data_IF_793086051219
#
_entry.id   IF_793086051219
#
_cell.length_a   1.000
_cell.length_b   1.000
_cell.length_c   1.000
_cell.angle_alpha   90.00
_cell.angle_beta   90.00
_cell.angle_gamma   90.00
#
_symmetry.space_group_name_H-M   'P 1'
#
loop_
_entity.id
_entity.type
_entity.pdbx_description
1 polymer ?
#
# COMPACT_ATOMS: atom_id res chain seq x y z
N UNK A 1 7.54 -1.09 -15.16
CA UNK A 1 7.52 0.10 -14.24
C UNK A 1 6.94 0.21 -12.89
N UNK A 2 7.48 0.02 -12.03
CA UNK A 2 6.87 0.38 -10.58
C UNK A 2 6.07 0.96 -9.80
N UNK A 3 4.78 0.22 -8.98
CA UNK A 3 3.80 0.67 -8.48
C UNK A 3 3.89 0.22 -7.25
N UNK A 4 3.71 1.49 -6.31
CA UNK A 4 3.92 1.40 -4.98
C UNK A 4 2.12 0.47 -4.30
N UNK A 5 2.36 -0.61 -3.77
CA UNK A 5 1.10 -1.07 -3.61
C UNK A 5 0.66 -0.91 -1.95
N UNK A 6 -0.55 0.07 -1.34
CA UNK A 6 -0.76 0.41 -0.54
C UNK A 6 -1.96 -0.59 0.28
N UNK A 7 -1.85 -0.59 1.48
CA UNK A 7 -2.90 -1.22 2.12
C UNK A 7 -4.30 -0.97 1.65
N UNK A 8 -4.71 -0.04 1.32
CA UNK A 8 -6.13 0.41 0.95
C UNK A 8 -6.62 -0.60 -0.08
N UNK A 9 -5.47 -0.96 -1.50
CA UNK A 9 -5.68 -1.76 -2.11
C UNK A 9 -6.04 -2.90 -1.93
N UNK A 10 -4.96 -3.50 -1.21
CA UNK A 10 -4.93 -4.97 -0.42
C UNK A 10 -6.16 -5.52 0.17
N UNK A 11 -6.70 -4.46 1.01
CA UNK A 11 -7.93 -4.31 1.49
C UNK A 11 -8.95 -4.39 0.79
N UNK A 12 -9.15 -4.07 -0.62
CA UNK A 12 -10.17 -3.74 -1.48
C UNK A 12 -10.54 -5.45 -2.13
N UNK A 13 -8.74 -5.53 -2.41
CA UNK A 13 -8.91 -7.15 -2.88
C UNK A 13 -9.87 -8.10 -2.39
N UNK A 14 -9.42 -7.85 -1.04
CA UNK A 14 -9.74 -9.09 -0.30
C UNK A 14 -11.29 -9.36 0.34
N UNK A 15 -12.05 -7.60 0.54
CA UNK A 15 -13.22 -7.54 0.82
C UNK A 15 -14.33 -7.15 -0.09
N UNK A 16 -15.16 -8.70 -0.71
CA UNK A 16 -16.03 -8.32 -1.51
C UNK A 16 -17.00 -7.32 -1.47
N UNK A 17 -17.26 -6.62 -0.07
CA UNK A 17 -18.25 -5.75 -0.30
C UNK A 17 -17.78 -4.11 -0.36
N UNK A 18 -15.68 -3.88 -0.33
CA UNK A 18 -15.49 -2.69 -0.14
C UNK A 18 -16.17 -2.41 -1.67
N UNK A 19 -16.47 -1.00 -1.88
CA UNK A 19 -17.00 -0.19 -2.87
C UNK A 19 -15.98 -0.28 -4.37
N UNK A 20 -14.29 -0.36 -4.32
CA UNK A 20 -13.16 -0.56 -4.72
C UNK A 20 -12.68 -1.95 -5.20
N UNK A 21 -13.58 -3.04 -4.12
CA UNK A 21 -13.27 -4.25 -5.01
C UNK A 21 -13.21 -5.09 -6.28
N UNK A 22 -14.15 -4.34 -7.01
CA UNK A 22 -13.88 -4.79 -8.52
C UNK A 22 -12.84 -4.07 -9.30
N UNK A 23 -12.61 -2.52 -9.15
CA UNK A 23 -11.70 -1.67 -9.57
C UNK A 23 -10.33 -2.59 -9.29
N UNK A 24 -10.17 -2.97 -8.28
CA UNK A 24 -8.77 -3.48 -7.76
C UNK A 24 -8.84 -4.97 -8.32
N UNK A 25 -9.86 -5.61 -8.54
CA UNK A 25 -9.62 -7.30 -8.67
C UNK A 25 -9.24 -7.14 -10.05
N UNK A 26 -9.65 -5.95 -11.48
CA UNK A 26 -9.39 -5.56 -12.81
C UNK A 26 -8.09 -4.99 -12.88
N UNK A 27 -7.53 -4.27 -11.75
CA UNK A 27 -5.82 -3.76 -11.73
C UNK A 27 -5.13 -5.04 -11.64
N UNK A 28 -5.10 -5.92 -10.17
CA UNK A 28 -4.74 -6.86 -10.29
C UNK A 28 -4.59 -7.65 -11.32
N UNK A 29 -5.65 -8.34 -11.58
CA UNK A 29 -5.08 -9.37 -12.73
C UNK A 29 -4.62 -8.83 -13.90
N UNK A 30 -5.21 -7.76 -14.54
CA UNK A 30 -3.93 -7.11 -16.06
C UNK A 30 -2.82 -6.55 -15.04
N UNK A 31 -2.30 -7.19 -14.32
CA UNK A 31 -1.12 -6.33 -13.73
C UNK A 31 0.37 -6.84 -13.71
N UNK A 32 0.37 -7.77 -14.74
CA UNK A 32 1.62 -9.15 -14.90
C UNK A 32 2.88 -8.30 -15.64
N UNK A 33 2.57 -7.34 -15.86
CA UNK A 33 3.62 -6.18 -16.63
C UNK A 33 4.52 -5.08 -15.45
N UNK A 34 3.91 -5.04 -14.11
CA UNK A 34 3.89 -4.08 -13.48
C UNK A 34 4.75 -4.81 -12.57
N UNK A 35 6.17 -3.91 -11.95
CA UNK A 35 6.96 -4.21 -10.85
C UNK A 35 5.74 -3.62 -9.95
N UNK A 36 4.99 -4.64 -8.90
CA UNK A 36 4.43 -4.25 -7.48
C UNK A 36 5.19 -4.02 -6.44
N UNK A 37 5.58 -2.89 -5.55
CA UNK A 37 6.27 -2.92 -4.59
C UNK A 37 5.86 -2.82 -3.44
N UNK A 38 5.91 -3.06 -2.03
CA UNK A 38 5.56 -2.18 -1.16
C UNK A 38 6.60 -2.47 -0.16
N UNK A 39 6.12 -2.03 1.01
CA UNK A 39 7.47 -1.86 2.13
C UNK A 39 6.54 -2.63 3.57
N UNK A 40 7.65 -3.09 4.24
CA UNK A 40 6.94 -3.80 5.65
C UNK A 40 6.26 -3.01 6.50
N UNK A 41 5.92 -1.84 6.52
CA UNK A 41 4.76 -0.90 7.32
C UNK A 41 3.46 -1.47 6.74
N UNK A 42 3.51 -1.43 5.38
CA UNK A 42 1.92 -1.55 4.43
C UNK A 42 1.47 -3.16 4.67
N UNK A 43 2.97 -3.76 4.83
CA UNK A 43 2.46 -5.56 5.29
C UNK A 43 2.24 -5.51 6.75
N UNK A 44 2.55 -5.33 7.56
CA UNK A 44 2.34 -4.97 8.84
C UNK A 44 1.30 -4.91 9.12
N UNK A 45 0.91 -3.39 8.57
CA UNK A 45 -0.81 -2.80 9.01
C UNK A 45 -1.85 -3.66 8.40
N UNK A 46 -1.67 -3.98 7.07
CA UNK A 46 -2.52 -4.84 5.90
C UNK A 46 -2.62 -6.35 7.15
N UNK A 47 -1.65 -7.29 7.60
CA UNK A 47 -1.77 -8.05 8.54
C UNK A 47 -3.18 -7.85 9.19
N UNK A 48 -2.32 -7.18 10.27
CA UNK A 48 -3.21 -6.28 11.23
C UNK A 48 -5.21 -6.06 10.93
N UNK A 49 -5.25 -5.16 9.93
CA UNK A 49 -6.70 -4.73 9.59
C UNK A 49 -7.30 -5.74 8.77
N UNK A 50 -6.72 -6.40 8.12
CA UNK A 50 -7.38 -7.54 7.48
C UNK A 50 -7.46 -8.52 8.48
N UNK A 51 -6.68 -9.34 9.66
CA UNK A 51 -7.26 -10.11 10.56
C UNK A 51 -8.09 -9.33 11.31
N UNK A 52 -8.10 -8.27 12.03
CA UNK A 52 -9.37 -7.47 12.85
C UNK A 52 -10.60 -7.07 12.15
N UNK A 53 -10.71 -6.78 10.68
CA UNK A 53 -12.07 -6.78 9.77
C UNK A 53 -12.52 -8.39 9.02
N UNK A 54 -11.04 -8.84 8.49
CA UNK A 54 -11.87 -9.73 7.58
C UNK A 54 -11.75 -11.42 8.56
N UNK A 55 -10.99 -11.82 9.23
CA UNK A 55 -10.48 -12.83 9.81
C UNK A 55 -9.43 -13.24 9.48
N UNK A 56 -9.05 -14.54 9.70
CA UNK A 56 -7.71 -15.45 9.86
C UNK A 56 -7.35 -15.98 8.32
N UNK A 57 -9.22 -16.43 7.73
CA UNK A 57 -9.01 -17.48 6.38
C UNK A 57 -8.80 -15.86 5.60
N UNK A 58 -8.45 -14.16 5.50
CA UNK A 58 -8.03 -13.64 4.65
C UNK A 58 -6.71 -13.01 4.80
N UNK A 59 -6.51 -13.64 5.70
CA UNK A 59 -5.40 -13.24 6.51
C UNK A 59 -4.58 -14.19 5.83
N UNK A 60 -4.86 -15.56 5.48
CA UNK A 60 -3.82 -16.61 4.56
C UNK A 60 -4.16 -16.12 3.12
N UNK A 61 -5.37 -15.77 2.50
CA UNK A 61 -5.06 -15.11 1.08
C UNK A 61 -4.15 -14.01 1.21
N UNK A 62 -3.95 -13.53 1.82
CA UNK A 62 -2.99 -12.45 1.83
C UNK A 62 -1.84 -12.69 1.69
N UNK A 63 -1.55 -13.80 2.61
CA UNK A 63 0.21 -14.04 2.64
C UNK A 63 0.15 -15.09 1.20
N UNK A 64 -0.52 -16.24 1.17
CA UNK A 64 -0.65 -17.24 0.25
C UNK A 64 -0.90 -16.53 -0.83
N UNK A 65 -1.58 -15.81 -1.33
CA UNK A 65 -2.33 -15.43 -2.67
C UNK A 65 -1.79 -13.94 -3.01
N UNK A 66 -1.63 -13.24 -2.12
CA UNK A 66 -1.24 -11.58 -2.70
C UNK A 66 0.21 -11.32 -2.83
N UNK A 67 0.33 -11.25 -1.85
CA UNK A 67 1.80 -11.38 -0.74
C UNK A 67 3.17 -11.84 -2.09
N UNK A 68 2.99 -13.11 -2.54
CA UNK A 68 4.06 -13.37 -3.43
C UNK A 68 3.99 -12.90 -4.96
N UNK A 69 3.07 -12.12 -5.31
CA UNK A 69 3.19 -11.32 -6.52
C UNK A 69 3.17 -9.36 -6.01
N UNK A 70 3.95 -9.53 -5.14
CA UNK A 70 4.57 -7.95 -4.76
C UNK A 70 5.88 -8.36 -3.66
N UNK A 71 6.75 -7.40 -4.71
CA UNK A 71 7.48 -7.23 -4.04
C UNK A 71 8.40 -6.07 -3.07
N UNK A 72 8.33 -7.56 -1.71
CA UNK A 72 8.59 -6.28 -0.91
C UNK A 72 9.68 -5.64 0.25
N UNK A 73 9.82 -4.54 0.42
CA UNK A 73 11.59 -4.12 0.98
C UNK A 73 11.49 -3.71 2.41
N UNK A 74 12.38 -3.99 2.92
CA UNK A 74 12.81 -3.29 4.21
C UNK A 74 12.36 -1.41 4.16
N UNK A 75 12.18 -1.48 5.66
CA UNK A 75 12.25 0.03 6.15
C UNK A 75 13.39 0.49 6.46
N UNK A 76 14.61 0.96 5.88
CA UNK A 76 15.70 1.56 6.88
C UNK A 76 15.66 2.23 7.61
N UNK A 77 16.77 1.98 8.53
CA UNK A 77 16.39 3.23 9.67
C UNK A 77 16.56 4.97 9.25
N UNK A 78 17.17 4.84 8.25
CA UNK A 78 17.29 6.72 8.03
C UNK A 78 15.60 6.72 7.83
N UNK A 79 14.94 6.23 6.34
CA UNK A 79 13.87 6.18 6.02
C UNK A 79 12.78 6.57 7.24
N UNK A 80 12.93 5.39 8.61
CA UNK A 80 12.16 5.35 8.95
C UNK A 80 12.06 6.82 9.75
N UNK A 81 13.30 7.25 10.31
CA UNK A 81 13.42 8.63 10.89
C UNK A 81 12.99 9.53 10.26
N UNK A 82 13.09 9.40 9.07
CA UNK A 82 12.90 10.66 8.41
C UNK A 82 11.02 11.11 8.35
N UNK A 83 10.85 9.42 7.98
CA UNK A 83 9.31 9.58 8.18
C UNK A 83 8.59 10.05 9.81
N UNK A 84 9.16 9.95 10.83
CA UNK A 84 8.49 10.49 11.49
C UNK A 84 8.96 12.06 11.96
N UNK A 85 9.98 12.39 11.43
CA UNK A 85 10.17 13.67 11.47
C UNK A 85 8.91 14.76 10.48
N UNK A 86 8.64 14.06 9.16
CA UNK A 86 7.88 14.71 8.45
C UNK A 86 6.18 14.29 9.12
N UNK A 87 6.05 13.24 10.03
CA UNK A 87 4.42 12.63 10.49
C UNK A 87 4.33 14.14 11.23
N UNK A 88 5.22 14.27 12.39
CA UNK A 88 5.33 15.36 13.21
C UNK A 88 5.18 16.79 12.71
N UNK A 89 6.14 16.98 11.94
CA UNK A 89 5.58 18.85 11.13
C UNK A 89 4.44 19.01 10.38
N UNK A 90 4.10 17.73 9.96
CA UNK A 90 1.99 17.60 9.31
C UNK A 90 1.41 17.96 10.23
N UNK A 91 1.16 17.71 11.56
CA UNK A 91 0.22 17.85 12.62
C UNK A 91 -0.64 16.61 12.46
N UNK A 92 -0.43 15.32 11.72
CA UNK A 92 -1.47 14.53 11.85
C UNK A 92 -2.45 13.77 10.71
N UNK A 93 -2.47 14.88 9.97
CA UNK A 93 -3.22 14.40 8.71
C UNK A 93 -3.22 13.33 8.01
N UNK A 94 -2.13 12.70 8.23
CA UNK A 94 -1.72 10.92 7.53
C UNK A 94 -0.76 9.97 8.48
N UNK A 95 -1.37 8.90 7.96
CA UNK A 95 -0.72 8.12 9.28
C UNK A 95 1.24 8.22 8.59
N UNK A 96 1.80 7.32 10.12
CA UNK A 96 2.98 7.11 9.62
C UNK A 96 3.25 6.22 8.53
N UNK A 97 2.36 5.24 7.97
CA UNK A 97 2.63 4.09 6.97
C UNK A 97 2.48 4.64 6.00
N UNK A 98 1.44 5.58 5.86
CA UNK A 98 1.37 6.94 4.09
C UNK A 98 2.51 7.77 4.22
N UNK A 99 3.08 8.40 5.61
CA UNK A 99 4.35 8.99 4.69
C UNK A 99 5.96 7.95 4.76
N UNK A 100 5.80 6.98 5.11
CA UNK A 100 6.74 5.90 4.88
C UNK A 100 6.35 5.58 3.00
N UNK A 101 5.47 5.65 3.36
CA UNK A 101 5.08 5.09 2.02
C UNK A 101 5.54 5.99 0.33
N UNK A 102 5.15 7.71 0.89
CA UNK A 102 5.82 8.72 -0.12
C UNK A 102 7.06 8.81 0.11
N UNK A 103 8.01 8.55 1.18
CA UNK A 103 9.30 8.85 1.28
C UNK A 103 10.12 8.01 0.47
N UNK A 104 9.23 6.55 0.54
CA UNK A 104 9.80 5.35 -0.29
C UNK A 104 9.67 5.64 -1.53
N UNK A 105 8.50 5.77 -2.63
CA UNK A 105 8.36 6.53 -3.77
C UNK A 105 9.13 7.20 -3.80
N UNK A 106 9.68 8.52 -3.18
CA UNK A 106 10.51 9.38 -3.86
C UNK A 106 11.26 9.04 -3.38
N UNK A 107 12.57 8.19 -2.90
CA UNK A 107 13.24 7.93 -2.96
C UNK A 107 13.80 6.95 -4.05
N UNK A 108 12.73 6.26 -4.31
CA UNK A 108 12.90 4.96 -5.71
C UNK A 108 12.40 5.53 -7.08
N UNK A 109 11.84 6.87 -7.00
CA UNK A 109 11.42 7.17 -8.31
C UNK A 109 10.14 6.67 -8.57
N UNK A 110 8.98 6.35 -8.25
CA UNK A 110 8.12 6.01 -8.23
C UNK A 110 7.01 6.73 -8.19
N UNK A 111 6.29 7.23 -9.26
CA UNK A 111 5.26 7.62 -9.36
C UNK A 111 3.71 7.27 -9.18
N UNK A 112 3.43 6.20 -9.54
CA UNK A 112 1.83 5.78 -9.51
C UNK A 112 2.05 4.51 -8.17
N UNK A 113 1.20 4.38 -7.68
CA UNK A 113 0.41 3.82 -6.68
C UNK A 113 -0.86 3.19 -6.49
N UNK A 114 -0.71 1.73 -6.51
CA UNK A 114 -1.99 0.77 -6.47
C UNK A 114 -2.97 1.48 -4.98
N UNK A 115 -3.48 2.40 -5.12
CA UNK A 115 -4.39 2.70 -3.93
C UNK A 115 -5.80 2.86 -4.36
N UNK A 116 -6.26 3.50 -3.20
CA UNK A 116 -8.00 4.29 -3.06
C UNK A 116 -7.78 5.28 -2.22
N UNK A 117 -6.90 5.90 -1.57
CA UNK A 117 -6.48 6.79 -0.52
C UNK A 117 -6.22 7.78 -1.11
N UNK A 118 -7.18 8.76 -0.81
CA UNK A 118 -7.20 10.57 -1.44
C UNK A 118 -5.48 11.24 -0.82
N UNK A 119 -5.06 10.59 -0.01
CA UNK A 119 -4.34 11.70 0.86
C UNK A 119 -2.89 11.17 -0.19
N UNK A 120 -2.58 9.83 -0.83
CA UNK A 120 -1.46 9.77 -1.29
C UNK A 120 -1.74 10.39 -2.60
N UNK A 121 -3.00 10.35 -2.91
CA UNK A 121 -3.24 11.30 -4.96
C UNK A 121 -3.11 12.58 -4.69
N UNK A 122 -3.53 13.39 -3.26
CA UNK A 122 -3.17 14.53 -2.89
C UNK A 122 -1.52 15.11 -2.64
N UNK A 123 -0.74 13.81 -2.93
CA UNK A 123 0.76 14.20 -2.15
C UNK A 123 1.87 13.82 -3.70
N UNK A 124 0.87 13.80 -4.96
CA UNK A 124 1.73 13.52 -5.86
C UNK A 124 1.93 12.40 -7.01
N UNK A 125 1.28 11.29 -5.61
CA UNK A 125 1.34 9.57 -6.18
C UNK A 125 -0.24 9.46 -7.46
N UNK A 126 0.50 9.73 -8.65
CA UNK A 126 -0.88 8.66 -9.67
C UNK A 126 -1.51 7.59 -9.15
N UNK A 127 -2.86 8.08 -8.83
CA UNK A 127 -3.61 6.16 -8.10
C UNK A 127 -3.67 5.26 -9.11
N UNK A 128 -4.15 4.04 -8.91
CA UNK A 128 -4.02 3.04 -9.88
C UNK A 128 -5.12 2.46 -9.28
N UNK A 129 -6.39 1.69 -9.98
CA UNK A 129 -6.60 2.24 -10.96
C UNK A 129 -7.45 3.93 -11.09
N UNK A 130 -7.80 4.36 -12.09
CA UNK A 130 -7.63 5.93 -11.69
C UNK A 130 -9.21 5.93 -11.82
#
# INVERSE_FOLDING_TARGET
MSVIVDTSAIFALLDRSDAHHEAAVAFWTGSDDEDLVTHAYVVVESVALVRSRLGPAAVDALVDDLLPGIRMEIVDRPLHDMSLVTLRATGGGTSLVDRVTLAFAARHGIHRAFAFDADLAGAGLTTCPE
#
